data_IF_176724709510
#
_entry.id   IF_176724709510
#
_cell.length_a   1.000
_cell.length_b   1.000
_cell.length_c   1.000
_cell.angle_alpha   90.00
_cell.angle_beta   90.00
_cell.angle_gamma   90.00
#
_symmetry.space_group_name_H-M   'P 1'
#
loop_
_entity.id
_entity.type
_entity.pdbx_description
1 polymer ?
#
# COMPACT_ATOMS: atom_id res chain seq x y z
N UNK A 1 -0.30 16.67 -34.89
CA UNK A 1 -0.38 17.33 -33.68
C UNK A 1 -0.62 15.50 -32.52
N UNK A 2 -0.17 15.29 -32.29
CA UNK A 2 0.01 13.86 -31.65
C UNK A 2 -0.16 13.76 -30.10
N UNK A 3 -1.30 14.18 -29.98
CA UNK A 3 -2.53 14.10 -28.24
C UNK A 3 -1.57 12.88 -28.02
N UNK A 4 -0.43 13.09 -26.60
CA UNK A 4 -0.12 12.12 -26.32
C UNK A 4 -1.34 11.77 -24.88
N UNK A 5 -2.40 10.62 -25.11
CA UNK A 5 -3.12 10.52 -24.31
C UNK A 5 -2.87 11.08 -22.58
N UNK A 6 -3.49 11.85 -21.86
CA UNK A 6 -2.71 12.06 -20.45
C UNK A 6 -2.89 10.49 -19.33
N UNK A 7 -3.31 9.58 -19.69
CA UNK A 7 -3.28 8.30 -19.22
C UNK A 7 -1.64 7.52 -19.06
N UNK A 8 -0.84 8.26 -19.84
CA UNK A 8 0.39 7.70 -19.80
C UNK A 8 1.17 8.58 -18.65
N UNK A 9 0.90 9.72 -18.22
CA UNK A 9 1.74 10.58 -17.42
C UNK A 9 1.50 10.58 -16.25
N UNK A 10 0.30 10.19 -15.69
CA UNK A 10 -0.04 9.84 -14.42
C UNK A 10 0.16 8.24 -13.89
N UNK A 11 1.27 7.57 -14.47
CA UNK A 11 1.85 6.36 -14.30
C UNK A 11 3.47 7.53 -13.50
N UNK A 12 3.28 8.77 -12.99
CA UNK A 12 4.12 9.04 -11.80
C UNK A 12 3.68 8.34 -10.69
N UNK A 13 5.08 7.72 -10.42
CA UNK A 13 5.30 7.14 -9.00
C UNK A 13 3.90 7.39 -8.00
N UNK A 14 2.77 6.83 -7.74
CA UNK A 14 2.01 7.01 -6.66
C UNK A 14 2.27 6.58 -5.22
N UNK A 15 2.94 7.80 -4.10
CA UNK A 15 3.91 7.59 -3.26
C UNK A 15 2.39 8.36 -2.17
N UNK A 16 3.12 7.21 -1.33
CA UNK A 16 2.44 7.48 0.04
C UNK A 16 2.80 9.21 0.59
N UNK A 17 2.12 10.00 1.75
CA UNK A 17 2.53 10.94 2.13
C UNK A 17 3.84 10.98 2.72
N UNK A 18 4.97 10.19 2.84
CA UNK A 18 5.92 9.86 3.89
C UNK A 18 6.89 9.13 2.52
N UNK A 19 6.38 8.97 1.49
CA UNK A 19 7.00 8.81 0.20
C UNK A 19 7.33 7.69 -0.31
N UNK A 20 7.01 6.59 0.05
CA UNK A 20 6.70 5.19 0.23
C UNK A 20 5.96 4.96 -1.57
N UNK A 21 6.81 4.07 -2.31
CA UNK A 21 5.72 4.04 -3.31
C UNK A 21 4.29 3.05 -3.05
N UNK A 22 3.77 3.61 -3.26
CA UNK A 22 2.45 2.69 -2.95
C UNK A 22 2.29 1.35 -3.91
N UNK A 23 2.94 0.81 -5.21
CA UNK A 23 3.11 0.09 -6.12
C UNK A 23 3.92 -1.32 -4.58
N UNK A 24 5.24 -0.89 -4.08
CA UNK A 24 5.85 -1.37 -3.17
C UNK A 24 4.95 -1.55 -2.14
N UNK A 25 4.33 -0.60 -1.58
CA UNK A 25 3.16 -0.86 -0.63
C UNK A 25 2.13 -2.32 -0.65
N UNK A 26 1.23 -1.80 -1.72
CA UNK A 26 0.77 -2.80 -2.06
C UNK A 26 1.11 -4.54 -1.71
N UNK A 27 2.14 -4.42 -2.81
CA UNK A 27 3.09 -5.71 -3.23
C UNK A 27 3.63 -6.44 -1.94
N UNK A 28 3.92 -5.98 -0.70
CA UNK A 28 4.64 -6.52 0.06
C UNK A 28 3.53 -6.46 1.67
N UNK A 29 1.96 -6.09 0.71
CA UNK A 29 0.93 -6.82 1.82
C UNK A 29 0.02 -7.99 1.32
N UNK A 30 0.33 -7.59 0.12
CA UNK A 30 -0.06 -8.81 -0.81
C UNK A 30 1.08 -10.41 -1.16
N UNK A 31 1.80 -10.48 -0.44
CA UNK A 31 2.85 -11.23 0.32
C UNK A 31 2.20 -11.79 1.43
N UNK A 32 1.59 -11.04 2.23
CA UNK A 32 0.61 -11.64 3.75
C UNK A 32 -0.51 -12.32 3.19
N UNK A 33 -0.31 -13.74 3.93
CA UNK A 33 -1.15 -15.06 2.96
C UNK A 33 -2.91 -14.46 3.19
N UNK A 34 -3.05 -13.60 4.12
CA UNK A 34 -4.48 -13.25 5.10
C UNK A 34 -4.68 -11.91 4.40
N UNK A 35 -4.25 -11.23 3.22
CA UNK A 35 -4.53 -9.83 3.01
C UNK A 35 -4.58 -10.29 1.58
N UNK A 36 -5.75 -9.31 0.80
CA UNK A 36 -6.16 -9.59 -0.08
C UNK A 36 -5.90 -7.70 -0.94
N UNK A 37 -5.33 -7.74 -1.63
CA UNK A 37 -5.46 -5.92 -2.52
C UNK A 37 -6.60 -6.12 -3.60
N UNK A 38 -7.17 -5.04 -3.38
CA UNK A 38 -8.07 -4.77 -4.88
C UNK A 38 -7.64 -3.44 -5.16
N UNK A 39 -7.79 -2.96 -6.40
CA UNK A 39 -7.38 -1.97 -7.06
C UNK A 39 -9.02 -1.81 -7.86
N UNK A 40 -9.86 -0.90 -7.24
CA UNK A 40 -11.19 -0.77 -7.90
C UNK A 40 -11.49 0.82 -7.95
N UNK A 41 -11.13 1.98 -7.33
CA UNK A 41 -11.58 3.30 -7.12
C UNK A 41 -10.48 4.52 -8.04
N UNK A 42 -11.40 5.43 -8.78
CA UNK A 42 -10.53 6.33 -9.38
C UNK A 42 -10.08 7.00 -8.10
N UNK A 43 -10.41 7.22 -7.05
CA UNK A 43 -9.50 8.04 -5.87
C UNK A 43 -8.51 7.25 -4.52
N UNK A 44 -8.86 5.71 -4.48
CA UNK A 44 -8.33 5.03 -4.32
C UNK A 44 -6.99 3.82 -4.90
N UNK A 45 -5.94 4.21 -4.54
CA UNK A 45 -4.89 3.22 -5.45
C UNK A 45 -5.06 1.90 -5.04
N UNK A 46 -5.31 1.57 -4.10
CA UNK A 46 -5.05 0.43 -3.22
C UNK A 46 -6.02 0.11 -2.17
N UNK A 47 -6.69 -1.10 -1.92
CA UNK A 47 -7.48 -1.19 -0.48
C UNK A 47 -6.95 -3.02 -0.43
N UNK A 48 -6.25 -3.01 0.83
CA UNK A 48 -6.07 -4.05 1.89
C UNK A 48 -6.93 -4.70 2.20
N UNK A 49 -7.26 -6.01 2.43
CA UNK A 49 -8.20 -6.26 3.23
C UNK A 49 -7.97 -7.69 3.73
N UNK A 50 -8.44 -8.17 5.08
CA UNK A 50 -8.31 -9.32 5.36
C UNK A 50 -9.91 -9.84 5.96
N UNK A 51 -10.18 -11.61 6.05
CA UNK A 51 -11.72 -11.86 5.96
C UNK A 51 -11.32 -11.58 7.73
N UNK A 52 -10.42 -11.87 8.50
CA UNK A 52 -9.91 -12.06 10.12
C UNK A 52 -10.12 -10.36 10.23
N UNK A 53 -9.97 -9.53 9.77
CA UNK A 53 -10.26 -8.24 10.19
C UNK A 53 -11.45 -7.42 9.66
N UNK A 54 -12.04 -6.64 10.11
CA UNK A 54 -13.37 -5.84 9.61
C UNK A 54 -12.54 -4.60 8.49
N UNK A 55 -11.74 -4.01 9.53
CA UNK A 55 -11.00 -2.29 8.81
C UNK A 55 -10.15 -2.44 8.04
N UNK A 56 -10.48 -2.21 6.60
CA UNK A 56 -9.88 -2.12 5.43
C UNK A 56 -8.43 -1.06 5.40
N UNK A 57 -7.23 -1.61 5.25
CA UNK A 57 -6.77 -0.60 5.06
C UNK A 57 -6.24 -0.15 3.43
N UNK A 58 -6.82 1.74 3.27
CA UNK A 58 -6.49 1.85 2.17
C UNK A 58 -5.41 2.65 2.25
N UNK A 59 -4.88 2.94 0.65
CA UNK A 59 -3.51 3.16 0.08
C UNK A 59 -3.88 3.77 -0.93
N UNK A 60 -3.76 5.12 -0.77
CA UNK A 60 -3.49 6.22 -1.70
C UNK A 60 -2.37 7.36 -1.08
N UNK A 61 -2.15 8.33 -1.97
CA UNK A 61 -1.31 9.14 -1.74
C UNK A 61 -1.43 10.21 -1.00
N UNK A 62 -2.64 10.18 -0.12
CA UNK A 62 -2.73 10.49 1.37
C UNK A 62 -2.91 10.08 2.64
N UNK A 63 -2.16 8.60 2.11
CA UNK A 63 -1.89 8.06 3.27
C UNK A 63 -0.56 7.91 3.79
N UNK A 64 -0.14 7.30 5.14
CA UNK A 64 0.92 8.08 5.71
C UNK A 64 1.34 6.66 6.03
N UNK A 65 2.24 5.50 5.55
CA UNK A 65 2.61 4.41 5.47
C UNK A 65 2.99 4.11 7.46
N UNK A 66 3.68 4.84 8.29
CA UNK A 66 4.41 4.79 9.11
C UNK A 66 3.34 4.20 10.19
N UNK A 67 2.44 5.77 9.94
CA UNK A 67 1.24 6.03 10.85
C UNK A 67 0.07 5.26 10.63
N UNK A 68 -0.61 4.80 9.71
CA UNK A 68 -2.01 4.17 9.04
C UNK A 68 -1.44 2.28 8.65
N UNK A 69 -0.55 2.74 7.93
CA UNK A 69 -0.44 1.10 7.03
C UNK A 69 0.17 0.18 7.99
N UNK A 70 2.08 0.40 8.71
CA UNK A 70 2.40 -0.07 9.87
C UNK A 70 1.32 -0.49 10.98
N UNK A 71 1.07 0.84 11.85
CA UNK A 71 -0.02 -0.45 12.47
C UNK A 71 -1.19 -1.37 12.50
N UNK A 72 -1.91 -0.97 10.97
CA UNK A 72 -2.55 -1.95 10.62
C UNK A 72 -2.18 -3.06 10.53
N UNK A 73 -0.72 -3.18 9.70
CA UNK A 73 -0.30 -4.70 9.69
C UNK A 73 0.14 -5.14 11.01
N UNK A 74 0.39 -4.66 12.30
CA UNK A 74 0.67 -5.16 13.34
C UNK A 74 -0.50 -5.62 13.54
N UNK A 75 -1.65 -4.96 13.72
CA UNK A 75 -3.20 -5.98 13.72
C UNK A 75 -2.92 -7.18 13.76
N UNK A 76 -3.09 -7.02 12.28
CA UNK A 76 -3.29 -8.26 11.35
C UNK A 76 -2.42 -9.62 11.33
N UNK A 77 -1.38 -9.05 11.54
CA UNK A 77 -0.13 -10.19 11.39
C UNK A 77 0.34 -10.19 12.75
N UNK A 78 0.37 -9.77 13.30
CA UNK A 78 0.99 -9.75 14.82
C UNK A 78 2.96 -9.48 14.59
N UNK A 79 3.19 -8.56 13.71
CA UNK A 79 4.96 -8.45 13.69
C UNK A 79 4.45 -7.38 14.99
N UNK A 80 5.40 -7.03 15.38
CA UNK A 80 5.54 -5.99 16.55
C UNK A 80 6.97 -4.98 15.87
N UNK A 81 7.99 -5.23 15.28
CA UNK A 81 8.98 -4.19 14.96
C UNK A 81 8.12 -3.84 13.66
N UNK A 82 7.79 -2.08 14.04
CA UNK A 82 8.04 -1.01 13.10
C UNK A 82 8.75 -1.06 12.38
N UNK A 83 10.02 -0.63 12.37
CA UNK A 83 11.10 -0.32 11.08
C UNK A 83 10.84 -1.54 10.18
N UNK A 84 10.92 -2.69 10.54
CA UNK A 84 11.06 -3.92 9.40
C UNK A 84 9.59 -4.15 9.25
N UNK A 85 8.57 -3.39 9.59
CA UNK A 85 7.68 -3.84 8.37
C UNK A 85 7.77 -2.26 8.03
N UNK A 86 8.00 -1.27 7.95
CA UNK A 86 8.13 -0.42 7.17
C UNK A 86 9.82 -0.15 6.09
N UNK A 87 10.33 -0.61 6.15
CA UNK A 87 11.24 -1.18 5.74
C UNK A 87 10.90 -2.68 4.60
N UNK A 88 10.25 -3.57 5.04
CA UNK A 88 9.20 -4.52 4.21
C UNK A 88 8.39 -3.72 3.21
N UNK A 89 7.86 -3.14 3.33
CA UNK A 89 6.69 -1.77 2.98
C UNK A 89 7.64 -0.75 2.17
N UNK A 90 8.76 -0.53 2.29
CA UNK A 90 9.50 0.25 1.52
C UNK A 90 10.23 -0.59 0.02
N UNK A 91 10.42 -1.99 0.30
CA UNK A 91 11.11 -2.45 -0.77
C UNK A 91 9.83 -3.48 -1.17
N UNK A 92 8.77 -3.65 -1.01
CA UNK A 92 7.82 -4.34 -1.60
C UNK A 92 8.11 -5.86 -1.53
N UNK A 93 8.28 -6.12 0.07
CA UNK A 93 8.66 -7.77 0.15
C UNK A 93 9.11 -7.55 1.77
N UNK A 94 8.64 -9.10 1.98
CA UNK A 94 9.38 -9.40 3.17
C UNK A 94 10.40 -9.97 3.07
N UNK A 95 12.14 -9.26 3.52
CA UNK A 95 13.09 -9.87 3.60
C UNK A 95 13.86 -11.26 4.83
#
# INVERSE_FOLDING_TARGET
MNRVPIRVRDRLEQKTLDGLNLKNVAKALERLLFVRIKTNDPYVDYIAKTPAFPEPCILSKYTNAREEVVPWVKNVSGYKDSDTIYLALQEGGWN
#
